data_IF_272862599483
#
_entry.id   IF_272862599483
#
_cell.length_a   1.000
_cell.length_b   1.000
_cell.length_c   1.000
_cell.angle_alpha   90.00
_cell.angle_beta   90.00
_cell.angle_gamma   90.00
#
_symmetry.space_group_name_H-M   'P 1'
#
loop_
_entity.id
_entity.type
_entity.pdbx_description
1 polymer ?
#
# COMPACT_ATOMS: atom_id res chain seq x y z
N UNK A 1 -5.39 12.99 -29.22
CA UNK A 1 -6.00 13.11 -27.96
C UNK A 1 -4.86 13.33 -27.05
N UNK A 2 -4.15 14.33 -26.24
CA UNK A 2 -3.12 14.48 -25.42
C UNK A 2 -3.22 13.89 -23.78
N UNK A 3 -2.70 12.92 -23.88
CA UNK A 3 -2.29 12.14 -22.25
C UNK A 3 -2.09 13.34 -21.29
N UNK A 4 -3.04 13.49 -20.65
CA UNK A 4 -2.54 14.38 -19.49
C UNK A 4 -2.61 13.71 -17.98
N UNK A 5 -1.47 13.61 -17.68
CA UNK A 5 -0.79 13.47 -16.78
C UNK A 5 -1.84 13.84 -15.50
N UNK A 6 -2.25 12.88 -14.66
CA UNK A 6 -3.61 13.13 -13.58
C UNK A 6 -2.47 13.73 -12.56
N UNK A 7 -2.66 14.79 -12.28
CA UNK A 7 -2.36 15.42 -10.88
C UNK A 7 -1.95 14.51 -10.15
N UNK A 8 -0.53 14.49 -9.56
CA UNK A 8 0.25 13.73 -8.41
C UNK A 8 -1.49 13.60 -7.47
N UNK A 9 -1.57 12.03 -7.36
CA UNK A 9 -2.90 11.86 -6.35
C UNK A 9 -2.80 12.29 -5.30
N UNK A 10 -3.44 13.16 -4.68
CA UNK A 10 -3.66 14.13 -3.66
C UNK A 10 -3.38 12.65 -2.49
N UNK A 11 -2.63 12.18 -1.81
CA UNK A 11 -2.26 11.33 -0.80
C UNK A 11 -3.48 11.70 0.30
N UNK A 12 -4.67 10.95 0.40
CA UNK A 12 -5.47 11.37 1.13
C UNK A 12 -4.54 10.63 2.40
N UNK A 13 -4.44 11.42 3.67
CA UNK A 13 -3.32 10.71 4.79
C UNK A 13 -4.73 10.48 5.46
N UNK A 14 -4.85 9.31 5.21
CA UNK A 14 -6.03 8.19 5.91
C UNK A 14 -5.69 8.85 7.65
N UNK A 15 -5.82 9.10 8.41
CA UNK A 15 -5.95 8.78 9.47
C UNK A 15 -6.01 7.83 10.39
N UNK A 16 -4.46 7.36 10.54
CA UNK A 16 -4.13 5.91 11.31
C UNK A 16 -4.83 5.85 12.33
N UNK A 17 -5.34 4.38 12.84
CA UNK A 17 -6.22 4.32 14.21
C UNK A 17 -4.79 4.29 15.29
N UNK A 18 -5.16 4.91 16.76
CA UNK A 18 -3.87 4.73 17.90
C UNK A 18 -3.38 3.02 17.76
N UNK A 19 -4.02 1.81 17.45
CA UNK A 19 -3.55 0.94 17.57
C UNK A 19 -2.67 0.44 16.30
N UNK A 20 -2.99 1.09 15.05
CA UNK A 20 -2.03 0.91 14.08
C UNK A 20 -0.69 2.10 14.21
N UNK A 21 -0.95 3.19 14.47
CA UNK A 21 0.26 4.12 14.74
C UNK A 21 1.37 3.30 15.62
N UNK A 22 0.94 2.91 16.80
CA UNK A 22 2.20 2.51 17.91
C UNK A 22 2.69 1.37 17.26
N UNK A 23 2.17 0.42 16.50
CA UNK A 23 2.64 -0.59 15.43
C UNK A 23 3.88 -0.14 14.28
N UNK A 24 3.15 0.65 13.42
CA UNK A 24 4.16 1.83 12.50
C UNK A 24 5.00 2.33 13.00
N UNK A 25 4.89 2.75 14.78
CA UNK A 25 6.37 3.75 14.95
C UNK A 25 7.33 2.37 15.61
N UNK A 26 7.05 1.23 15.73
CA UNK A 26 7.14 0.05 16.65
C UNK A 26 8.47 -0.47 15.07
N UNK A 27 7.65 -0.42 14.06
CA UNK A 27 8.67 -1.27 12.51
C UNK A 27 9.56 0.20 11.90
N UNK A 28 9.41 1.39 12.19
CA UNK A 28 9.72 2.31 11.80
C UNK A 28 11.56 2.73 13.04
N UNK A 29 11.15 1.92 14.11
CA UNK A 29 12.24 1.98 14.75
C UNK A 29 13.30 0.55 14.32
N UNK A 30 12.61 -0.60 13.67
CA UNK A 30 12.97 -1.77 13.63
C UNK A 30 13.84 -2.05 11.87
N UNK A 31 13.03 -1.13 11.07
CA UNK A 31 13.42 -0.72 9.55
C UNK A 31 14.56 0.72 9.44
N UNK A 32 14.48 0.84 10.73
CA UNK A 32 15.77 2.45 10.87
C UNK A 32 14.89 3.49 10.16
N UNK A 33 14.13 3.45 9.76
CA UNK A 33 13.58 4.43 8.64
C UNK A 33 12.80 5.81 9.44
N UNK A 34 12.94 6.79 8.85
CA UNK A 34 12.70 8.25 9.37
C UNK A 34 11.24 8.37 8.91
N UNK A 35 10.64 8.06 8.02
CA UNK A 35 9.43 7.97 6.73
C UNK A 35 8.59 7.40 7.74
N UNK A 36 7.24 7.66 8.03
CA UNK A 36 5.91 6.72 7.92
C UNK A 36 5.45 5.76 6.62
N UNK A 37 5.36 6.97 5.72
CA UNK A 37 4.86 6.42 4.45
C UNK A 37 5.88 5.22 4.25
N UNK A 38 7.42 5.16 3.94
CA UNK A 38 8.17 4.30 3.55
C UNK A 38 7.58 2.91 4.15
N UNK A 39 7.51 2.80 5.64
CA UNK A 39 6.99 1.88 6.42
C UNK A 39 5.89 1.48 6.21
N UNK A 40 4.70 2.23 5.68
CA UNK A 40 3.23 1.59 5.22
C UNK A 40 3.10 1.01 3.63
N UNK A 41 4.08 2.20 2.88
CA UNK A 41 4.61 0.99 1.68
C UNK A 41 5.33 -0.06 1.52
N UNK A 42 5.93 -0.13 2.54
CA UNK A 42 6.81 -1.56 2.84
C UNK A 42 5.79 -2.66 3.65
N UNK A 43 4.42 -2.44 4.01
CA UNK A 43 4.07 -3.22 4.70
C UNK A 43 2.80 -3.58 3.68
N UNK A 44 2.33 -2.89 3.00
CA UNK A 44 1.36 -2.99 1.99
C UNK A 44 2.24 -3.76 0.87
N UNK A 45 3.42 -3.14 0.48
CA UNK A 45 3.96 -4.37 -0.64
C UNK A 45 4.10 -5.07 -0.20
N UNK A 46 4.56 -6.21 0.97
CA UNK A 46 4.73 -7.27 1.71
C UNK A 46 3.25 -8.21 1.72
N UNK A 47 2.26 -7.44 2.05
CA UNK A 47 1.26 -8.28 2.08
C UNK A 47 0.31 -8.16 0.61
N UNK A 48 0.50 -7.70 -0.32
CA UNK A 48 0.07 -7.58 -1.68
C UNK A 48 0.69 -9.17 -2.17
N UNK A 49 2.35 -8.84 -1.86
CA UNK A 49 2.92 -9.65 -2.32
C UNK A 49 2.51 -11.43 -1.64
N UNK A 50 1.75 -11.50 -0.20
CA UNK A 50 1.95 -12.81 0.43
C UNK A 50 0.89 -13.28 0.19
N UNK A 51 -0.28 -11.86 -0.42
CA UNK A 51 -1.80 -12.43 -0.57
C UNK A 51 -1.50 -11.93 -2.50
N UNK A 52 -0.96 -12.11 -3.07
CA UNK A 52 -1.17 -11.68 -4.74
C UNK A 52 -1.39 -12.83 -5.47
N UNK A 53 -1.14 -14.05 -4.94
CA UNK A 53 -1.78 -15.59 -5.79
C UNK A 53 -3.60 -15.56 -5.57
N UNK A 54 -4.01 -15.19 -4.22
CA UNK A 54 -5.44 -14.67 -3.38
C UNK A 54 -6.04 -13.49 -4.35
N UNK A 55 -5.15 -12.70 -4.52
CA UNK A 55 -5.62 -11.49 -4.97
C UNK A 55 -5.84 -11.72 -6.57
N UNK A 56 -5.12 -12.43 -7.46
CA UNK A 56 -4.92 -12.91 -8.70
C UNK A 56 -6.34 -13.86 -8.86
N UNK A 57 -6.26 -14.96 -8.14
CA UNK A 57 -7.29 -16.09 -8.08
C UNK A 57 -8.90 -15.28 -8.20
N UNK A 58 -9.08 -14.18 -7.17
CA UNK A 58 -10.24 -13.61 -7.26
C UNK A 58 -10.42 -12.60 -8.50
N UNK A 59 -9.40 -12.14 -8.67
CA UNK A 59 -9.36 -11.35 -10.23
C UNK A 59 -9.80 -11.89 -11.70
N UNK A 60 -9.48 -13.19 -11.32
CA UNK A 60 -9.78 -14.32 -12.28
C UNK A 60 -11.55 -14.75 -12.29
N UNK A 61 -11.88 -14.68 -10.94
CA UNK A 61 -13.31 -14.80 -10.99
C UNK A 61 -14.36 -13.66 -10.73
N UNK A 62 -13.06 -13.02 -10.87
CA UNK A 62 -14.34 -11.56 -10.81
C UNK A 62 -14.15 -11.17 -12.52
N UNK A 63 -13.41 -11.87 -13.28
CA UNK A 63 -12.82 -11.02 -14.55
C UNK A 63 -12.49 -9.66 -14.73
N UNK A 64 -11.67 -9.47 -13.73
CA UNK A 64 -11.50 -7.99 -13.58
C UNK A 64 -9.60 -7.87 -13.72
N UNK A 65 -8.44 -7.44 -14.97
CA UNK A 65 -7.25 -6.89 -15.45
C UNK A 65 -6.93 -6.31 -14.06
N UNK A 66 -5.84 -6.70 -13.56
CA UNK A 66 -5.21 -6.55 -11.91
C UNK A 66 -4.01 -5.70 -13.17
N UNK A 67 -3.75 -4.47 -12.31
CA UNK A 67 -1.92 -3.91 -12.61
C UNK A 67 -0.92 -5.07 -12.60
N UNK A 68 0.29 -5.15 -13.71
CA UNK A 68 1.24 -5.60 -13.10
C UNK A 68 1.80 -4.95 -12.28
#
# INVERSE_FOLDING_TARGET
MAYQPTTSQQLVSAKLRAGTRAKVALLKKLYGTRSEYDVLKLIVDEHFAAHLDRLSALAQLLQIELPA
#
